data_IF_320951272141
#
_entry.id   IF_320951272141
#
_cell.length_a   1.000
_cell.length_b   1.000
_cell.length_c   1.000
_cell.angle_alpha   90.00
_cell.angle_beta   90.00
_cell.angle_gamma   90.00
#
_symmetry.space_group_name_H-M   'P 1'
#
loop_
_entity.id
_entity.type
_entity.pdbx_description
1 polymer ?
#
# COMPACT_ATOMS: atom_id res chain seq x y z
N UNK A 1 1.49 -21.21 -1.15
CA UNK A 1 1.89 -19.65 -0.53
C UNK A 1 2.12 -19.73 0.60
N UNK A 2 3.31 -19.24 1.13
CA UNK A 2 3.58 -19.04 2.72
C UNK A 2 2.75 -18.31 3.22
N UNK A 3 1.77 -17.97 3.91
CA UNK A 3 0.64 -17.61 4.77
C UNK A 3 1.41 -16.35 5.57
N UNK A 4 2.75 -16.58 5.78
CA UNK A 4 3.03 -15.44 6.58
C UNK A 4 3.28 -14.37 6.00
N UNK A 5 3.91 -14.00 4.61
CA UNK A 5 4.16 -12.66 4.04
C UNK A 5 3.06 -11.89 4.07
N UNK A 6 2.02 -12.73 3.64
CA UNK A 6 0.62 -12.04 3.78
C UNK A 6 0.06 -11.31 4.68
N UNK A 7 0.27 -11.67 5.56
CA UNK A 7 0.46 -10.96 7.20
C UNK A 7 1.31 -9.50 7.38
N UNK A 8 2.30 -9.72 6.84
CA UNK A 8 3.29 -8.87 7.30
C UNK A 8 3.03 -7.20 6.35
N UNK A 9 2.31 -7.41 4.84
CA UNK A 9 1.96 -6.54 4.30
C UNK A 9 0.95 -5.79 5.38
N UNK A 10 -0.03 -6.01 5.30
CA UNK A 10 -0.97 -5.69 6.05
C UNK A 10 -1.13 -5.17 7.38
N UNK A 11 0.05 -5.26 8.07
CA UNK A 11 0.67 -5.09 9.24
C UNK A 11 1.35 -3.27 8.84
N UNK A 12 2.10 -3.75 8.06
CA UNK A 12 3.04 -2.67 7.40
C UNK A 12 1.89 -1.21 7.16
N UNK A 13 0.80 -1.44 5.79
CA UNK A 13 -0.10 -0.95 5.58
C UNK A 13 -1.05 -0.10 7.09
N UNK A 14 -1.34 -1.36 7.66
CA UNK A 14 -2.25 -0.93 8.80
C UNK A 14 -1.32 -0.18 9.82
N UNK A 15 0.00 -0.07 10.15
CA UNK A 15 0.67 0.84 10.72
C UNK A 15 1.23 2.19 10.23
N UNK A 16 1.30 2.02 8.93
CA UNK A 16 1.05 3.79 8.08
C UNK A 16 -0.29 4.25 8.54
N UNK A 17 -1.54 3.39 8.63
CA UNK A 17 -2.81 3.84 8.41
C UNK A 17 -3.36 4.50 9.92
N UNK A 18 -2.20 3.65 11.02
CA UNK A 18 -2.71 4.54 12.33
C UNK A 18 -1.72 5.56 12.82
N UNK A 19 -1.07 6.36 12.13
CA UNK A 19 -0.38 7.15 12.16
C UNK A 19 -1.16 8.45 11.64
N UNK A 20 -1.74 7.88 10.50
CA UNK A 20 -2.64 9.25 10.05
C UNK A 20 -3.98 9.40 11.15
N UNK A 21 -4.56 8.19 11.91
CA UNK A 21 -5.46 7.50 12.99
C UNK A 21 -5.31 8.94 14.09
N UNK A 22 -3.91 8.54 14.75
CA UNK A 22 -3.37 8.91 15.59
C UNK A 22 -3.45 10.75 15.49
N UNK A 23 -2.68 10.99 14.43
CA UNK A 23 -2.84 12.65 14.19
C UNK A 23 -4.23 13.21 14.22
N UNK A 24 -5.21 12.42 13.43
CA UNK A 24 -6.61 12.96 13.71
C UNK A 24 -7.36 12.93 15.27
N UNK A 25 -6.71 12.22 15.82
CA UNK A 25 -7.41 11.64 17.16
C UNK A 25 -6.35 13.04 18.16
N UNK A 26 -5.18 13.19 17.67
CA UNK A 26 -4.33 14.84 18.45
C UNK A 26 -5.20 15.87 17.74
N UNK A 27 -5.92 16.11 16.87
CA UNK A 27 -6.19 17.24 16.27
C UNK A 27 -7.54 17.62 17.09
N UNK A 28 -8.65 16.61 17.48
CA UNK A 28 -9.45 16.43 18.23
C UNK A 28 -8.83 16.54 19.50
N UNK A 29 -8.23 16.00 20.31
CA UNK A 29 -8.32 15.81 21.47
C UNK A 29 -6.99 16.81 22.24
N UNK A 30 -6.38 17.14 21.45
CA UNK A 30 -4.76 18.19 21.49
C UNK A 30 -4.37 17.39 22.26
N UNK A 31 -3.02 18.31 22.79
CA UNK A 31 -1.43 17.75 22.97
C UNK A 31 -2.23 16.40 24.11
N UNK A 32 -2.71 16.57 24.86
CA UNK A 32 -3.18 15.78 26.08
C UNK A 32 -3.42 14.38 25.65
N UNK A 33 -3.88 13.76 24.44
CA UNK A 33 -3.92 12.25 23.82
C UNK A 33 -2.63 11.66 23.83
N UNK A 34 -1.58 12.61 23.52
CA UNK A 34 -0.19 12.08 23.33
C UNK A 34 0.45 11.07 24.59
N UNK A 35 -0.65 11.42 26.04
CA UNK A 35 0.11 10.61 27.01
C UNK A 35 -0.70 9.35 27.32
N UNK A 36 -1.82 9.00 26.52
CA UNK A 36 -2.98 8.03 26.55
C UNK A 36 -1.80 6.79 25.32
N UNK A 37 -1.51 7.89 24.37
CA UNK A 37 -0.49 6.83 23.23
C UNK A 37 1.01 6.00 23.73
N UNK A 38 1.52 7.21 24.32
CA UNK A 38 2.71 6.57 25.37
C UNK A 38 2.27 5.23 26.27
N UNK A 39 0.98 5.12 26.89
CA UNK A 39 0.87 4.69 27.88
C UNK A 39 0.63 3.02 26.81
N UNK A 40 -0.21 3.42 25.94
CA UNK A 40 -0.73 1.92 24.70
C UNK A 40 0.63 1.38 24.54
N UNK A 41 1.78 2.25 24.38
CA UNK A 41 3.01 1.84 23.48
C UNK A 41 3.99 1.21 24.77
N UNK A 42 3.91 1.54 26.24
CA UNK A 42 4.78 1.17 27.19
C UNK A 42 4.22 0.21 27.45
N UNK A 43 2.58 -0.40 27.68
CA UNK A 43 2.10 -1.62 27.68
C UNK A 43 2.24 -2.95 26.87
N UNK A 44 2.33 -3.99 27.32
CA UNK A 44 2.93 -4.98 26.65
C UNK A 44 1.84 -5.50 25.73
N UNK A 45 0.59 -5.40 26.77
CA UNK A 45 -0.85 -5.96 26.65
C UNK A 45 -1.28 -5.29 25.43
N UNK A 46 -1.28 -3.67 25.41
CA UNK A 46 -1.93 -2.97 24.46
C UNK A 46 -1.03 -3.07 23.17
N UNK A 47 0.08 -2.89 23.15
CA UNK A 47 0.72 -3.29 22.59
C UNK A 47 0.47 -4.21 21.21
N UNK A 48 0.19 -5.96 21.92
CA UNK A 48 0.14 -6.51 20.81
C UNK A 48 -1.58 -6.79 20.59
N UNK A 49 -2.19 -5.53 21.27
CA UNK A 49 -3.62 -5.69 20.34
C UNK A 49 -4.03 -4.47 19.29
N UNK A 50 -2.89 -3.47 19.44
CA UNK A 50 -2.62 -2.32 18.64
C UNK A 50 -1.72 -3.90 17.38
N UNK A 51 -1.55 -4.41 17.24
CA UNK A 51 -0.58 -5.06 16.02
C UNK A 51 -1.92 -5.23 15.81
N UNK A 52 -2.87 -6.08 16.42
CA UNK A 52 -3.93 -7.10 15.58
C UNK A 52 -4.94 -6.00 14.90
N UNK A 53 -5.19 -4.70 15.66
CA UNK A 53 -5.70 -3.76 15.24
C UNK A 53 -4.96 -3.09 13.66
N UNK A 54 -3.83 -3.32 13.89
CA UNK A 54 -2.87 -2.92 12.50
C UNK A 54 -3.42 -3.61 11.15
N UNK A 55 -3.63 -4.90 11.46
CA UNK A 55 -3.90 -6.01 10.45
C UNK A 55 -4.97 -5.95 9.94
N UNK A 56 -6.23 -6.01 10.43
CA UNK A 56 -7.74 -5.07 10.15
C UNK A 56 -7.80 -3.49 9.87
N UNK A 57 -6.90 -2.86 10.07
CA UNK A 57 -7.05 -1.09 9.41
C UNK A 57 -6.19 -1.95 8.03
N UNK A 58 -5.24 -2.50 7.73
CA UNK A 58 -4.14 -2.41 6.97
C UNK A 58 -5.12 -3.03 5.85
N UNK A 59 -6.04 -4.29 5.63
CA UNK A 59 -7.14 -4.86 5.31
C UNK A 59 -7.56 -4.19 4.47
N UNK A 60 -8.37 -3.28 5.37
CA UNK A 60 -9.51 -1.79 4.80
C UNK A 60 -8.57 -0.58 4.01
N UNK A 61 -7.67 -0.24 4.69
CA UNK A 61 -6.97 0.35 3.79
C UNK A 61 -6.49 0.10 2.68
N UNK A 62 -6.11 -1.19 2.24
CA UNK A 62 -5.89 -1.74 0.90
C UNK A 62 -7.08 -1.76 0.28
N UNK A 63 -8.14 -1.98 0.64
CA UNK A 63 -9.22 -2.20 -0.35
C UNK A 63 -10.11 -1.11 -0.63
N UNK A 64 -9.54 -0.04 0.42
CA UNK A 64 -10.13 1.18 -0.25
C UNK A 64 -8.97 1.77 -1.55
N UNK A 65 -7.69 1.65 -1.19
CA UNK A 65 -6.74 2.11 -2.48
C UNK A 65 -6.92 1.19 -3.78
N UNK A 66 -7.38 -0.24 -3.50
CA UNK A 66 -7.55 -0.98 -4.77
C UNK A 66 -8.80 0.19 -5.30
N UNK A 67 -9.92 0.25 -4.87
CA UNK A 67 -11.02 0.62 -5.28
C UNK A 67 -10.41 2.18 -5.73
N UNK A 68 -9.81 3.14 -5.08
CA UNK A 68 -9.69 4.49 -5.54
C UNK A 68 -8.21 3.91 -7.25
N UNK A 69 -7.88 3.15 -7.08
CA UNK A 69 -6.67 2.62 -8.50
C UNK A 69 -7.10 1.99 -9.30
N UNK A 70 -8.67 1.33 -9.52
CA UNK A 70 -9.06 -0.13 -9.96
C UNK A 70 -9.29 0.66 -11.35
N UNK A 71 -9.91 2.13 -12.19
CA UNK A 71 -9.59 2.63 -12.90
C UNK A 71 -8.50 2.61 -14.03
N UNK A 72 -7.52 3.20 -13.04
CA UNK A 72 -6.37 3.45 -13.92
C UNK A 72 -5.29 1.87 -14.00
N UNK A 73 -5.68 0.36 -13.06
CA UNK A 73 -5.45 -0.54 -13.41
C UNK A 73 -6.18 -1.17 -14.26
N UNK A 74 -7.48 -1.14 -14.82
CA UNK A 74 -8.14 -1.92 -15.92
C UNK A 74 -7.58 -1.10 -17.22
N UNK A 75 -7.47 0.22 -17.04
CA UNK A 75 -6.73 1.30 -18.40
C UNK A 75 -4.96 0.54 -18.50
N UNK A 76 -4.37 0.56 -17.62
CA UNK A 76 -2.90 -0.58 -17.83
C UNK A 76 -3.16 -1.62 -18.08
N UNK A 77 -4.28 -2.81 -17.60
CA UNK A 77 -4.42 -3.61 -18.42
C UNK A 77 -4.94 -4.10 -19.34
N UNK A 78 -5.56 -3.47 -19.81
CA UNK A 78 -6.56 -3.53 -21.50
C UNK A 78 -5.46 -2.90 -22.11
N UNK A 79 -4.50 -2.22 -22.27
CA UNK A 79 -3.13 -2.05 -22.95
C UNK A 79 -2.25 -3.17 -23.17
N UNK A 80 -2.13 -4.23 -22.39
CA UNK A 80 -1.65 -5.66 -22.32
C UNK A 80 -2.53 -6.22 -22.65
N UNK A 81 -2.98 -6.73 -23.51
CA UNK A 81 -4.13 -8.04 -23.71
C UNK A 81 -3.30 -9.14 -23.31
N UNK A 82 -3.97 -10.41 -22.77
CA UNK A 82 -3.29 -11.37 -22.24
C UNK A 82 -4.78 -12.61 -22.08
N UNK A 83 -4.17 -13.21 -23.27
CA UNK A 83 -5.10 -14.22 -23.59
C UNK A 83 -6.05 -15.19 -22.67
N UNK A 84 -5.37 -15.71 -21.34
CA UNK A 84 -5.39 -16.44 -20.31
C UNK A 84 -6.51 -15.49 -19.68
N UNK A 85 -7.28 -16.12 -19.23
CA UNK A 85 -8.22 -15.45 -18.06
C UNK A 85 -8.04 -14.87 -16.89
N UNK A 86 -6.48 -15.08 -16.40
CA UNK A 86 -6.22 -14.39 -15.15
C UNK A 86 -4.70 -14.35 -15.36
N UNK A 87 -3.85 -13.56 -15.03
CA UNK A 87 -2.45 -12.67 -15.45
C UNK A 87 -2.00 -14.41 -14.40
N UNK A 88 -2.02 -14.30 -13.13
CA UNK A 88 -1.68 -15.59 -12.39
C UNK A 88 -1.67 -16.62 -13.01
N UNK A 89 -2.74 -17.58 -13.64
CA UNK A 89 -2.54 -18.74 -14.56
C UNK A 89 -1.49 -18.86 -15.44
N UNK A 90 -0.82 -17.70 -16.08
CA UNK A 90 0.45 -17.71 -16.44
C UNK A 90 1.51 -18.17 -15.74
N UNK A 91 1.40 -17.36 -15.09
CA UNK A 91 2.79 -17.49 -13.98
C UNK A 91 2.87 -18.71 -13.18
N UNK A 92 1.51 -19.60 -13.07
CA UNK A 92 1.30 -20.85 -12.39
C UNK A 92 1.55 -22.21 -13.64
N UNK A 93 1.78 -21.82 -14.52
CA UNK A 93 2.41 -22.78 -15.59
C UNK A 93 4.25 -22.93 -15.94
N UNK A 94 4.54 -21.58 -15.65
CA UNK A 94 6.05 -21.20 -15.83
C UNK A 94 6.47 -21.34 -14.13
N UNK A 95 6.05 -22.58 -13.45
CA UNK A 95 6.78 -22.51 -12.34
C UNK A 95 7.35 -21.50 -11.34
N UNK A 96 6.77 -20.10 -11.29
CA UNK A 96 7.45 -18.88 -11.20
C UNK A 96 6.50 -18.71 -10.21
N UNK A 97 5.35 -19.08 -9.68
CA UNK A 97 4.77 -18.32 -8.84
C UNK A 97 4.95 -17.38 -7.60
N UNK A 98 6.30 -17.63 -7.12
CA UNK A 98 6.99 -17.09 -5.83
C UNK A 98 7.25 -15.78 -6.48
N UNK A 99 7.59 -15.69 -7.53
CA UNK A 99 8.32 -14.31 -8.33
C UNK A 99 6.63 -13.32 -8.60
N UNK A 100 5.63 -13.74 -8.78
CA UNK A 100 4.48 -13.33 -8.96
C UNK A 100 3.97 -12.90 -7.78
N UNK A 101 3.96 -13.56 -6.66
CA UNK A 101 3.55 -13.51 -5.90
C UNK A 101 4.43 -12.31 -5.05
N UNK A 102 5.67 -12.47 -4.77
CA UNK A 102 6.50 -11.31 -4.33
C UNK A 102 6.29 -10.06 -5.15
N UNK A 103 5.94 -9.82 -6.13
CA UNK A 103 5.67 -8.61 -7.20
C UNK A 103 4.40 -8.05 -7.02
N UNK A 104 3.18 -9.19 -6.63
CA UNK A 104 1.57 -8.56 -6.78
C UNK A 104 1.81 -7.94 -4.97
N UNK A 105 2.53 -8.41 -4.07
CA UNK A 105 2.60 -7.81 -2.61
C UNK A 105 3.52 -6.85 -2.66
N UNK A 106 4.47 -6.23 -3.55
CA UNK A 106 5.09 -4.80 -3.88
C UNK A 106 3.66 -4.11 -4.39
N UNK A 107 3.42 -4.47 -5.02
CA UNK A 107 1.92 -3.47 -6.22
C UNK A 107 1.28 -3.38 -4.93
N UNK A 108 0.73 -4.42 -4.16
CA UNK A 108 -0.05 -3.78 -3.31
C UNK A 108 -0.17 -2.79 -2.11
N UNK A 109 1.25 -2.89 -1.45
CA UNK A 109 1.91 -2.20 -0.40
C UNK A 109 2.28 -0.56 -0.66
N UNK A 110 2.66 -0.82 -1.86
CA UNK A 110 2.91 0.65 -2.74
C UNK A 110 1.94 1.24 -2.82
N UNK A 111 0.25 0.56 -3.49
CA UNK A 111 -0.73 1.04 -3.81
C UNK A 111 -0.96 1.89 -2.30
N UNK A 112 -1.38 1.41 -1.34
CA UNK A 112 -1.73 1.73 0.31
C UNK A 112 -1.24 2.71 0.70
N UNK A 113 0.05 2.33 0.43
CA UNK A 113 1.34 3.34 0.95
C UNK A 113 1.40 4.57 0.43
N UNK A 114 0.79 4.93 -1.00
CA UNK A 114 0.53 5.77 -1.67
C UNK A 114 -0.98 6.89 -1.24
N UNK A 115 -1.65 6.16 -0.75
CA UNK A 115 -3.29 6.66 -0.31
C UNK A 115 -2.60 7.21 1.18
N UNK A 116 -1.66 6.25 1.86
CA UNK A 116 -1.73 6.55 3.48
C UNK A 116 -0.55 8.07 3.35
N UNK A 117 0.23 7.93 2.57
CA UNK A 117 0.75 9.26 2.70
C UNK A 117 0.18 10.49 2.36
N UNK A 118 -0.76 10.44 1.21
CA UNK A 118 -1.42 11.85 1.05
C UNK A 118 -1.99 11.70 2.15
N UNK A 119 -3.06 10.89 2.51
CA UNK A 119 -3.87 11.22 4.24
C UNK A 119 -2.87 12.15 5.01
N UNK A 120 -1.84 11.52 5.02
CA UNK A 120 -0.69 11.65 6.22
C UNK A 120 -0.08 13.34 6.23
N UNK A 121 0.00 13.42 5.04
CA UNK A 121 0.42 15.16 4.68
C UNK A 121 -0.41 16.01 4.93
N UNK A 122 -1.86 15.74 4.46
CA UNK A 122 -3.08 16.70 5.15
C UNK A 122 -3.09 16.25 6.41
N UNK A 123 -3.24 15.51 7.16
CA UNK A 123 -3.79 15.01 8.63
C UNK A 123 -2.50 16.08 9.64
N UNK A 124 -0.99 15.94 9.14
CA UNK A 124 0.54 16.46 9.26
C UNK A 124 -0.09 17.88 9.51
N UNK A 125 0.12 18.45 8.67
CA UNK A 125 -0.43 19.99 8.02
C UNK A 125 -1.33 20.21 8.88
N UNK A 126 -2.49 19.81 9.27
CA UNK A 126 -4.03 20.24 10.21
C UNK A 126 -2.66 20.48 11.49
N UNK A 127 -2.60 18.81 11.88
CA UNK A 127 -2.37 19.01 13.19
C UNK A 127 -0.79 20.23 13.62
N UNK A 128 -0.12 20.12 12.54
CA UNK A 128 0.50 21.45 12.80
C UNK A 128 0.26 22.93 13.28
N UNK A 129 -0.96 23.09 11.76
CA UNK A 129 -1.54 24.31 12.12
C UNK A 129 -2.49 24.40 13.03
N UNK A 130 -3.41 23.45 14.02
CA UNK A 130 -4.62 23.65 14.75
C UNK A 130 -3.71 23.45 16.29
N UNK A 131 -3.14 22.45 16.52
CA UNK A 131 -1.95 22.05 17.48
C UNK A 131 -1.09 22.31 18.08
N UNK A 132 -0.46 22.80 17.20
CA UNK A 132 0.71 23.28 17.40
C UNK A 132 1.45 24.91 16.78
N UNK A 133 0.52 25.19 16.44
CA UNK A 133 0.44 26.66 15.81
C UNK A 133 1.92 26.92 14.89
N UNK A 134 2.37 26.07 14.30
CA UNK A 134 3.48 26.29 13.49
C UNK A 134 2.92 25.74 11.89
N UNK A 135 3.10 26.84 11.09
CA UNK A 135 2.62 26.79 9.71
C UNK A 135 3.48 26.18 9.21
N UNK A 136 4.93 27.04 9.11
CA UNK A 136 6.18 26.35 8.32
C UNK A 136 6.04 24.71 8.63
N UNK A 137 6.12 24.06 9.63
CA UNK A 137 6.19 22.90 10.66
C UNK A 137 4.97 21.72 9.57
N UNK A 138 3.94 22.47 9.17
CA UNK A 138 2.83 22.10 8.66
C UNK A 138 2.88 22.12 6.97
N UNK A 139 3.64 23.08 6.28
CA UNK A 139 3.47 23.25 4.89
C UNK A 139 5.46 22.02 4.39
N UNK A 140 5.96 22.28 5.74
CA UNK A 140 7.39 20.87 5.42
C UNK A 140 6.47 19.83 5.63
N UNK A 141 5.77 19.06 6.58
CA UNK A 141 5.11 18.06 6.20
C UNK A 141 4.49 17.77 5.23
N UNK A 142 3.35 18.85 4.51
CA UNK A 142 2.72 18.04 3.77
C UNK A 142 3.98 18.17 2.53
N UNK A 143 4.43 18.68 2.40
CA UNK A 143 5.43 19.13 1.12
C UNK A 143 6.12 17.53 1.10
N UNK A 144 6.72 16.93 2.13
CA UNK A 144 7.34 15.92 2.52
C UNK A 144 6.57 14.76 1.96
N UNK A 145 5.22 14.22 2.56
CA UNK A 145 4.45 13.26 2.15
C UNK A 145 3.90 13.30 1.10
N UNK A 146 3.78 14.45 0.63
CA UNK A 146 3.14 14.32 -1.47
C UNK A 146 4.30 13.93 -2.09
N UNK A 147 5.54 14.68 -1.70
CA UNK A 147 6.74 13.76 -2.61
C UNK A 147 6.59 12.49 -2.56
N UNK A 148 6.40 11.39 -1.27
CA UNK A 148 6.65 10.30 -1.02
C UNK A 148 5.12 9.61 -2.09
N UNK A 149 4.54 10.25 -1.41
CA UNK A 149 2.94 9.57 -2.59
C UNK A 149 3.46 9.79 -3.74
N UNK A 150 3.98 10.44 -4.58
CA UNK A 150 4.38 10.86 -5.50
C UNK A 150 5.38 9.69 -6.01
N UNK A 151 6.40 9.23 -5.33
CA UNK A 151 7.51 8.66 -5.35
C UNK A 151 6.73 7.07 -5.72
N UNK A 152 6.08 6.89 -4.91
CA UNK A 152 5.01 5.57 -4.37
C UNK A 152 4.20 5.38 -5.79
N UNK A 153 3.19 6.75 -5.89
CA UNK A 153 2.71 6.32 -6.87
C UNK A 153 3.44 6.03 -8.66
N UNK A 154 4.82 6.55 -8.42
CA UNK A 154 5.59 6.08 -10.02
C UNK A 154 6.16 4.80 -9.48
N UNK A 155 6.51 4.51 -8.42
CA UNK A 155 7.03 3.19 -8.30
C UNK A 155 5.70 1.77 -8.45
N UNK A 156 4.67 2.23 -7.86
CA UNK A 156 3.43 1.25 -7.97
C UNK A 156 3.35 1.13 -10.18
N UNK A 157 3.26 2.51 -10.33
CA UNK A 157 2.76 1.88 -11.83
C UNK A 157 3.74 1.24 -12.35
N UNK A 158 4.95 2.21 -12.33
CA UNK A 158 6.31 1.15 -13.17
C UNK A 158 6.39 -0.39 -12.95
N UNK A 159 6.19 -1.05 -11.62
CA UNK A 159 5.86 -2.21 -11.35
C UNK A 159 4.30 -3.14 -11.78
N UNK A 160 3.71 -2.30 -11.73
CA UNK A 160 2.66 -2.39 -12.58
C UNK A 160 2.88 -2.93 -14.07
N UNK A 161 3.41 -2.05 -15.01
CA UNK A 161 3.41 -1.83 -16.36
C UNK A 161 5.07 -3.35 -16.44
N UNK A 162 5.73 -3.63 -15.78
CA UNK A 162 6.59 -4.51 -16.05
C UNK A 162 6.43 -5.54 -15.44
N UNK A 163 5.22 -6.20 -14.50
CA UNK A 163 4.43 -7.07 -14.21
C UNK A 163 3.23 -7.52 -15.89
N UNK A 164 2.50 -6.92 -15.86
CA UNK A 164 1.84 -7.02 -17.08
C UNK A 164 2.67 -7.51 -18.35
N UNK A 165 3.47 -6.79 -18.63
CA UNK A 165 4.59 -6.99 -20.11
C UNK A 165 5.38 -8.04 -19.71
N UNK A 166 5.93 -8.53 -18.66
CA UNK A 166 6.94 -9.95 -18.38
C UNK A 166 5.40 -10.93 -18.56
N UNK A 167 4.05 -10.87 -17.72
CA UNK A 167 3.23 -11.69 -18.31
C UNK A 167 3.15 -12.07 -19.82
N UNK A 168 2.91 -10.85 -20.73
CA UNK A 168 2.35 -11.04 -22.22
C UNK A 168 3.32 -11.87 -22.79
N UNK A 169 5.10 -11.32 -22.33
CA UNK A 169 5.93 -12.07 -23.13
C UNK A 169 5.91 -13.50 -22.88
N UNK A 170 5.68 -13.83 -21.65
CA UNK A 170 5.99 -15.40 -21.23
C UNK A 170 4.48 -16.09 -21.85
N UNK A 171 3.12 -15.58 -21.93
CA UNK A 171 2.40 -15.77 -22.75
C UNK A 171 2.56 -16.17 -24.40
N UNK A 172 3.36 -15.01 -24.84
CA UNK A 172 3.71 -15.34 -26.30
C UNK A 172 4.87 -16.70 -26.19
N UNK A 173 5.75 -16.41 -25.52
CA UNK A 173 6.98 -17.67 -25.69
C UNK A 173 6.04 -19.17 -25.62
N UNK A 174 5.26 -18.73 -24.38
CA UNK A 174 4.66 -20.43 -24.20
C UNK A 174 3.84 -20.87 -25.57
N UNK A 175 3.11 -19.97 -26.33
CA UNK A 175 2.27 -19.93 -27.69
C UNK A 175 2.99 -20.86 -28.79
N UNK A 176 4.69 -20.18 -28.52
CA UNK A 176 5.62 -20.34 -30.06
C UNK A 176 6.01 -22.03 -29.60
N UNK A 177 6.08 -21.63 -28.41
CA UNK A 177 6.85 -23.89 -28.12
C UNK A 177 5.22 -24.41 -28.13
N UNK A 178 3.77 -24.32 -27.97
CA UNK A 178 3.32 -25.43 -28.55
C UNK A 178 2.93 -25.38 -30.17
N UNK A 179 2.99 -24.42 -30.83
CA UNK A 179 2.91 -24.14 -32.30
C UNK A 179 4.66 -25.15 -32.98
N UNK A 180 5.17 -25.42 -31.95
CA UNK A 180 6.48 -26.01 -32.76
C UNK A 180 6.86 -27.62 -31.96
N UNK A 181 5.46 -27.75 -31.43
CA UNK A 181 4.63 -29.30 -31.25
C UNK A 181 3.93 -30.19 -31.93
#
# INVERSE_FOLDING_TARGET
MQTTKLYVEYIVIGMESLVWIVLLVLMCLGKSSLVFFDYCIQNLLTSIFMIGACYVLGLLMDRVADRLTDKKKRRIKNRYPIKASTSILVWEKVKQDTFAAFTLSRIRILRSTMVNFAVIGVAGMLVSFCVYCNGILGILSLVFFEIMALIAWQAHTSLLINYYRKTQNLERDMANEEEKI
#
